data_IF_372605562133
#
_entry.id   IF_372605562133
#
_cell.length_a   1.000
_cell.length_b   1.000
_cell.length_c   1.000
_cell.angle_alpha   90.00
_cell.angle_beta   90.00
_cell.angle_gamma   90.00
#
_symmetry.space_group_name_H-M   'P 1'
#
loop_
_entity.id
_entity.type
_entity.pdbx_description
1 polymer ?
#
# COMPACT_ATOMS: atom_id res chain seq x y z
N UNK A 1 27.12 -63.59 14.15
CA UNK A 1 25.79 -63.06 14.65
C UNK A 1 25.76 -61.72 14.77
N UNK A 2 25.85 -60.83 14.05
CA UNK A 2 25.58 -59.25 14.17
C UNK A 2 24.05 -59.05 14.84
N UNK A 3 24.69 -58.49 16.03
CA UNK A 3 23.75 -58.21 16.87
C UNK A 3 23.10 -56.41 15.89
N UNK A 4 21.65 -56.23 15.35
CA UNK A 4 21.04 -55.46 15.50
C UNK A 4 20.89 -54.87 16.15
N UNK A 5 21.20 -53.59 16.41
CA UNK A 5 20.65 -52.30 17.13
C UNK A 5 19.36 -52.28 17.12
N UNK A 6 18.34 -52.03 17.81
CA UNK A 6 17.31 -52.09 18.11
C UNK A 6 17.37 -50.42 17.26
N UNK A 7 16.85 -50.38 15.85
CA UNK A 7 16.03 -48.45 15.16
C UNK A 7 15.57 -48.42 16.12
N UNK A 8 15.73 -47.16 16.96
CA UNK A 8 14.06 -46.68 17.39
C UNK A 8 13.25 -45.87 16.38
N UNK A 9 12.20 -46.40 16.61
CA UNK A 9 11.11 -46.24 15.44
C UNK A 9 9.94 -45.24 16.49
N UNK A 10 9.97 -44.42 15.35
CA UNK A 10 8.70 -43.36 15.95
C UNK A 10 7.15 -43.42 15.37
N UNK A 11 6.84 -44.31 15.16
CA UNK A 11 5.58 -44.63 14.18
C UNK A 11 4.58 -43.59 14.19
N UNK A 12 4.57 -43.07 15.58
CA UNK A 12 3.06 -41.47 15.43
C UNK A 12 3.45 -40.25 15.65
N UNK A 13 5.01 -40.29 14.90
CA UNK A 13 5.70 -38.51 14.74
C UNK A 13 5.24 -38.34 13.83
N UNK A 14 4.80 -36.92 14.25
CA UNK A 14 4.27 -36.11 12.82
C UNK A 14 5.06 -34.87 12.63
N UNK A 15 5.85 -34.12 13.33
CA UNK A 15 6.83 -33.19 13.79
C UNK A 15 8.52 -33.27 13.51
N UNK A 16 9.12 -32.93 13.22
CA UNK A 16 10.73 -33.79 13.59
C UNK A 16 11.64 -32.41 13.47
N UNK A 17 12.30 -31.80 14.37
CA UNK A 17 13.12 -30.95 13.85
C UNK A 17 14.39 -31.50 14.21
N UNK A 18 15.49 -31.59 13.65
CA UNK A 18 17.21 -31.71 13.69
C UNK A 18 17.96 -30.51 12.94
N UNK A 19 18.64 -30.33 14.39
CA UNK A 19 19.43 -29.33 14.10
C UNK A 19 21.34 -29.93 14.19
N UNK A 20 21.86 -29.13 13.43
CA UNK A 20 23.62 -29.33 13.79
C UNK A 20 23.52 -31.03 13.41
N UNK A 21 23.03 -31.69 12.51
CA UNK A 21 23.61 -33.38 12.44
C UNK A 21 23.46 -33.42 11.03
N UNK A 22 24.09 -34.90 10.83
CA UNK A 22 23.92 -35.39 9.17
C UNK A 22 23.37 -36.86 9.37
N UNK A 23 22.49 -36.74 8.18
CA UNK A 23 21.59 -38.25 8.46
C UNK A 23 21.83 -38.78 7.14
N UNK A 24 21.47 -40.58 7.82
CA UNK A 24 20.99 -41.01 5.98
C UNK A 24 19.72 -41.27 5.84
N UNK A 25 19.18 -40.74 4.57
CA UNK A 25 17.75 -40.65 4.29
C UNK A 25 16.92 -41.76 4.48
N UNK A 26 17.72 -42.76 4.52
CA UNK A 26 16.84 -44.59 4.76
C UNK A 26 16.47 -44.84 5.99
N UNK A 27 17.45 -43.80 7.00
CA UNK A 27 16.88 -43.95 8.36
C UNK A 27 15.54 -43.24 8.75
N UNK A 28 15.61 -41.83 8.02
CA UNK A 28 13.95 -41.55 7.92
C UNK A 28 13.15 -42.64 7.58
N UNK A 29 12.33 -43.19 8.33
CA UNK A 29 11.79 -44.36 7.97
C UNK A 29 10.17 -43.60 9.36
N UNK A 30 9.47 -42.61 8.55
CA UNK A 30 8.47 -42.07 9.62
C UNK A 30 7.10 -41.82 8.69
N UNK A 31 6.23 -42.98 9.21
CA UNK A 31 5.25 -42.84 8.01
C UNK A 31 3.80 -41.62 8.32
N UNK A 32 3.77 -41.57 9.41
CA UNK A 32 2.89 -40.36 9.50
C UNK A 32 3.34 -38.93 9.85
N UNK A 33 4.82 -38.90 9.62
CA UNK A 33 5.24 -37.51 9.69
C UNK A 33 4.78 -36.64 8.49
N UNK A 34 4.42 -35.18 9.26
CA UNK A 34 3.88 -34.26 8.11
C UNK A 34 4.83 -32.92 8.08
N UNK A 35 5.65 -32.39 9.03
CA UNK A 35 7.09 -31.49 9.11
C UNK A 35 7.49 -32.09 9.58
N UNK A 36 9.01 -31.59 8.27
CA UNK A 36 10.21 -31.78 8.97
C UNK A 36 10.94 -30.10 8.87
N UNK A 37 11.96 -30.31 9.52
CA UNK A 37 12.61 -28.98 10.06
C UNK A 37 14.07 -29.72 10.16
N UNK A 38 14.92 -29.03 9.06
CA UNK A 38 16.20 -29.64 8.92
C UNK A 38 17.35 -28.38 9.19
N UNK A 39 18.08 -28.28 10.62
CA UNK A 39 18.67 -26.94 10.70
C UNK A 39 20.20 -26.90 10.26
N UNK A 40 21.03 -26.50 9.45
CA UNK A 40 22.23 -27.04 9.09
C UNK A 40 22.68 -28.69 9.52
N UNK A 41 21.67 -28.80 8.51
CA UNK A 41 22.13 -30.43 8.74
C UNK A 41 21.95 -30.93 7.29
N UNK A 42 22.66 -32.29 7.03
CA UNK A 42 23.02 -32.42 5.75
C UNK A 42 23.21 -33.73 5.32
N UNK A 43 22.35 -34.58 4.31
CA UNK A 43 22.04 -35.83 3.77
C UNK A 43 23.95 -36.76 3.69
N UNK A 44 23.81 -37.58 4.30
CA UNK A 44 25.30 -38.41 3.96
C UNK A 44 25.23 -39.27 2.80
N UNK A 45 24.21 -39.92 1.96
CA UNK A 45 23.80 -40.56 1.19
C UNK A 45 22.69 -39.52 0.00
N UNK A 46 23.39 -39.03 -0.69
CA UNK A 46 22.27 -38.45 -1.90
C UNK A 46 21.70 -39.14 -3.09
N UNK A 47 22.03 -40.76 -2.70
CA UNK A 47 21.36 -41.60 -4.01
C UNK A 47 20.17 -42.30 -3.09
N UNK A 48 20.33 -42.55 -1.94
CA UNK A 48 18.95 -42.83 -1.22
C UNK A 48 18.01 -41.67 -1.15
N UNK A 49 16.51 -41.85 -1.25
CA UNK A 49 15.35 -41.53 -1.17
C UNK A 49 14.61 -41.79 0.08
N UNK A 50 14.12 -40.13 0.45
CA UNK A 50 13.25 -40.65 1.50
C UNK A 50 12.06 -41.50 1.65
N UNK A 51 11.77 -41.54 3.04
CA UNK A 51 10.30 -42.37 3.03
C UNK A 51 9.37 -42.06 3.87
N UNK A 52 8.76 -40.75 3.36
CA UNK A 52 8.24 -40.12 4.46
C UNK A 52 6.75 -39.72 3.57
N UNK A 53 5.72 -40.57 3.18
CA UNK A 53 5.04 -40.74 2.55
C UNK A 53 3.35 -39.73 3.09
N UNK A 54 3.41 -38.96 3.76
CA UNK A 54 2.53 -38.15 4.57
C UNK A 54 3.45 -36.29 4.86
N UNK A 55 4.94 -36.45 4.16
CA UNK A 55 5.34 -35.33 4.74
C UNK A 55 4.59 -33.90 3.60
N UNK A 56 4.01 -33.00 4.42
CA UNK A 56 3.43 -31.91 3.82
C UNK A 56 4.16 -30.61 3.60
N UNK A 57 5.19 -30.59 4.73
CA UNK A 57 6.04 -29.34 4.85
C UNK A 57 7.61 -29.66 5.19
N UNK A 58 8.29 -28.93 4.34
CA UNK A 58 9.77 -29.20 4.55
C UNK A 58 10.69 -27.94 4.62
N UNK A 59 11.46 -27.68 5.69
CA UNK A 59 11.88 -26.08 6.11
C UNK A 59 13.33 -26.52 6.38
N UNK A 60 14.09 -26.13 5.60
CA UNK A 60 15.59 -25.98 5.69
C UNK A 60 16.00 -24.91 5.99
N UNK A 61 17.10 -24.78 7.01
CA UNK A 61 18.14 -23.74 7.25
C UNK A 61 19.18 -23.66 7.07
N UNK A 62 20.02 -22.95 6.33
CA UNK A 62 21.39 -23.40 5.95
C UNK A 62 22.26 -23.92 4.78
N UNK A 63 21.91 -25.67 4.63
CA UNK A 63 22.76 -26.15 3.93
C UNK A 63 21.26 -27.06 3.35
N UNK A 64 21.29 -27.43 1.92
CA UNK A 64 20.42 -27.25 1.04
C UNK A 64 20.61 -28.41 0.01
N UNK A 65 22.28 -28.25 -0.43
CA UNK A 65 22.42 -29.33 -2.16
C UNK A 65 22.18 -30.77 -1.36
N UNK A 66 22.88 -31.11 -0.69
CA UNK A 66 22.84 -32.93 -0.76
C UNK A 66 21.22 -33.11 0.08
N UNK A 67 20.54 -32.47 0.70
CA UNK A 67 18.80 -32.60 1.05
C UNK A 67 17.86 -32.80 -0.10
N UNK A 68 18.47 -31.78 -0.67
CA UNK A 68 17.71 -31.66 -2.90
C UNK A 68 17.71 -32.85 -3.33
N UNK A 69 19.29 -33.24 -3.19
CA UNK A 69 19.63 -34.39 -4.00
C UNK A 69 18.80 -36.34 -3.31
N UNK A 70 18.74 -35.81 -2.60
CA UNK A 70 17.95 -36.94 -2.18
C UNK A 70 16.56 -36.64 -2.02
N UNK A 71 15.39 -36.20 -2.23
CA UNK A 71 14.12 -35.59 -1.89
C UNK A 71 13.94 -36.14 -4.10
N UNK A 72 13.06 -37.14 -3.74
CA UNK A 72 12.23 -37.71 -4.77
C UNK A 72 11.15 -36.68 -5.25
N UNK A 73 11.47 -35.61 -6.31
CA UNK A 73 10.19 -34.62 -5.95
C UNK A 73 9.26 -35.00 -7.37
N UNK A 74 8.94 -35.75 -7.82
CA UNK A 74 8.42 -36.49 -8.91
C UNK A 74 7.00 -37.63 -7.86
N UNK A 75 7.76 -38.53 -6.85
CA UNK A 75 6.92 -38.98 -5.51
C UNK A 75 6.47 -38.21 -4.73
N UNK A 76 7.40 -37.30 -4.07
CA UNK A 76 7.24 -36.25 -2.73
C UNK A 76 5.53 -35.96 -2.59
N UNK A 77 4.67 -35.91 -1.21
CA UNK A 77 4.16 -35.38 -1.03
C UNK A 77 4.21 -33.77 -0.48
N UNK A 78 5.58 -33.41 -0.25
CA UNK A 78 5.87 -32.10 0.02
C UNK A 78 4.98 -31.01 -0.57
N UNK A 79 4.09 -30.23 -0.12
CA UNK A 79 3.50 -28.91 -0.66
C UNK A 79 3.82 -27.88 -0.20
N UNK A 80 5.27 -27.64 0.78
CA UNK A 80 5.23 -26.07 1.03
C UNK A 80 6.75 -26.65 1.31
N UNK A 81 7.72 -25.95 0.38
CA UNK A 81 9.04 -26.03 0.98
C UNK A 81 9.80 -24.56 1.05
N UNK A 82 9.93 -24.34 2.34
CA UNK A 82 10.80 -23.23 2.89
C UNK A 82 12.19 -23.02 3.12
N UNK A 83 13.16 -22.03 2.37
CA UNK A 83 14.73 -22.53 2.42
C UNK A 83 14.80 -21.12 3.11
N UNK A 84 15.23 -21.54 3.91
CA UNK A 84 16.44 -20.16 4.88
C UNK A 84 18.18 -19.91 4.98
N UNK A 85 18.33 -18.79 4.93
CA UNK A 85 19.82 -18.58 4.91
C UNK A 85 20.16 -20.11 3.85
N UNK A 86 20.07 -19.99 2.72
CA UNK A 86 20.73 -21.31 2.19
C UNK A 86 22.30 -20.69 1.94
N UNK A 87 23.21 -21.77 2.13
CA UNK A 87 24.90 -21.32 1.79
C UNK A 87 25.48 -22.12 0.85
N UNK A 88 24.81 -23.36 0.75
CA UNK A 88 25.41 -24.35 -0.41
C UNK A 88 25.02 -25.17 -1.60
N UNK A 89 23.74 -24.04 -2.44
CA UNK A 89 23.51 -24.25 -3.66
C UNK A 89 23.27 -22.87 -4.42
N UNK A 90 24.42 -22.78 -4.79
CA UNK A 90 24.56 -22.00 -6.14
C UNK A 90 23.38 -22.16 -7.25
N UNK A 91 23.32 -23.36 -7.55
CA UNK A 91 22.14 -23.82 -8.87
C UNK A 91 20.53 -24.91 -8.37
N UNK A 92 20.30 -24.46 -8.53
CA UNK A 92 18.64 -25.42 -8.69
C UNK A 92 17.79 -26.01 -10.36
N UNK A 93 18.27 -26.94 -10.44
CA UNK A 93 18.06 -27.52 -11.74
C UNK A 93 17.29 -28.97 -12.17
N UNK A 94 16.57 -29.12 -13.46
CA UNK A 94 16.04 -30.37 -13.42
C UNK A 94 15.28 -30.81 -12.41
N UNK A 95 14.13 -29.81 -11.75
CA UNK A 95 13.72 -30.40 -10.94
C UNK A 95 11.96 -30.27 -11.50
N UNK A 96 11.08 -31.37 -11.27
CA UNK A 96 10.02 -31.48 -11.91
C UNK A 96 8.83 -32.32 -10.12
N UNK A 97 8.01 -31.45 -10.48
CA UNK A 97 6.91 -31.53 -9.03
C UNK A 97 5.84 -31.58 -9.23
N UNK A 98 5.00 -32.34 -8.68
CA UNK A 98 3.56 -32.30 -9.56
C UNK A 98 2.51 -32.06 -8.13
N UNK A 99 2.97 -31.42 -6.96
CA UNK A 99 2.96 -31.91 -5.49
C UNK A 99 2.96 -30.12 -4.84
N UNK A 100 3.95 -29.48 -5.27
CA UNK A 100 4.90 -28.66 -4.74
C UNK A 100 3.77 -27.41 -4.92
N UNK A 101 3.08 -26.62 -3.79
CA UNK A 101 2.14 -25.43 -4.14
C UNK A 101 2.72 -24.09 -3.65
N UNK A 102 3.57 -24.45 -2.82
CA UNK A 102 3.97 -23.17 -2.11
C UNK A 102 6.04 -23.38 -1.91
N UNK A 103 6.72 -22.20 -2.83
CA UNK A 103 8.11 -22.35 -2.41
C UNK A 103 8.15 -20.62 -1.66
N UNK A 104 9.31 -20.73 -0.58
CA UNK A 104 9.91 -19.46 -0.30
C UNK A 104 11.01 -19.96 -0.42
N UNK A 105 12.01 -19.78 -0.96
CA UNK A 105 13.33 -19.31 -1.02
C UNK A 105 14.79 -18.42 -0.92
N UNK A 106 14.91 -18.08 0.78
CA UNK A 106 16.54 -17.25 1.10
C UNK A 106 17.21 -17.58 1.08
N UNK A 107 17.96 -17.21 0.22
CA UNK A 107 19.73 -17.65 -0.36
C UNK A 107 20.12 -16.49 0.64
N UNK A 108 21.56 -17.26 1.04
CA UNK A 108 22.50 -16.13 2.17
C UNK A 108 23.05 -15.13 1.04
N UNK A 109 24.33 -14.42 1.76
CA UNK A 109 24.63 -13.55 1.03
C UNK A 109 26.04 -13.83 0.86
N UNK A 110 26.33 -14.74 1.26
CA UNK A 110 28.07 -15.45 0.39
C UNK A 110 27.59 -16.13 -1.06
N UNK A 111 26.37 -16.42 -1.17
CA UNK A 111 25.89 -16.90 -2.61
C UNK A 111 26.03 -15.56 -3.75
N UNK A 112 26.63 -15.36 -4.59
CA UNK A 112 26.65 -14.03 -5.22
C UNK A 112 25.50 -14.43 -6.33
N UNK A 113 25.41 -15.53 -7.21
CA UNK A 113 24.23 -15.47 -8.10
C UNK A 113 23.55 -16.69 -8.02
N UNK A 114 22.06 -16.91 -8.28
CA UNK A 114 21.57 -18.22 -7.86
C UNK A 114 21.29 -18.41 -9.16
N UNK A 115 21.30 -19.68 -10.05
CA UNK A 115 21.01 -20.76 -11.11
C UNK A 115 19.72 -21.02 -10.84
N UNK A 116 18.73 -20.67 -11.60
CA UNK A 116 17.25 -21.62 -11.16
C UNK A 116 17.05 -21.80 -12.68
N UNK A 117 17.25 -23.21 -13.14
CA UNK A 117 16.97 -23.89 -14.39
C UNK A 117 16.18 -24.90 -14.98
N UNK A 118 15.34 -25.24 -15.99
CA UNK A 118 14.45 -26.23 -16.62
C UNK A 118 13.96 -26.66 -14.96
N UNK A 119 12.92 -25.70 -14.22
CA UNK A 119 11.76 -26.36 -12.86
C UNK A 119 10.82 -25.95 -13.34
N UNK A 120 9.75 -27.07 -13.28
CA UNK A 120 8.52 -27.22 -13.44
C UNK A 120 7.61 -27.86 -12.30
N UNK A 121 7.02 -27.01 -11.54
CA UNK A 121 6.03 -27.49 -10.47
C UNK A 121 4.61 -27.10 -10.98
N UNK A 122 3.88 -27.89 -11.54
CA UNK A 122 2.77 -28.08 -11.90
C UNK A 122 1.60 -27.23 -11.03
N UNK A 123 1.45 -27.79 -9.71
CA UNK A 123 0.78 -27.60 -8.76
C UNK A 123 1.17 -26.19 -7.60
N UNK A 124 2.24 -25.31 -8.27
CA UNK A 124 2.94 -24.36 -7.23
C UNK A 124 1.87 -23.02 -7.62
N UNK A 125 1.25 -22.38 -6.76
CA UNK A 125 0.28 -21.22 -6.68
C UNK A 125 0.96 -19.52 -6.56
N UNK A 126 2.31 -20.24 -5.08
CA UNK A 126 3.17 -19.12 -4.52
C UNK A 126 4.48 -19.53 -5.41
N UNK A 127 5.44 -18.81 -5.49
CA UNK A 127 6.82 -18.63 -5.35
C UNK A 127 7.27 -17.67 -4.83
N UNK A 128 8.46 -17.48 -3.96
CA UNK A 128 9.24 -16.16 -3.38
C UNK A 128 10.25 -16.88 -3.32
N UNK A 129 11.38 -15.62 -4.05
CA UNK A 129 13.15 -16.04 -3.23
C UNK A 129 13.86 -14.67 -3.20
N UNK A 130 14.94 -14.68 -2.33
CA UNK A 130 15.73 -13.67 -2.31
C UNK A 130 17.14 -14.02 -2.09
N UNK A 131 17.58 -13.83 -2.76
CA UNK A 131 19.25 -13.75 -3.53
C UNK A 131 19.59 -12.32 -3.59
N UNK A 132 21.63 -12.45 -3.69
CA UNK A 132 21.88 -11.57 -4.61
C UNK A 132 22.49 -11.24 -5.74
N UNK A 133 21.79 -11.81 -6.29
CA UNK A 133 21.17 -12.24 -7.72
C UNK A 133 20.71 -13.35 -8.39
N UNK A 134 19.99 -13.26 -9.77
CA UNK A 134 19.50 -14.29 -10.12
C UNK A 134 19.58 -14.40 -11.76
N UNK A 135 19.77 -15.97 -12.20
CA UNK A 135 19.75 -16.25 -13.35
C UNK A 135 19.01 -17.29 -13.72
N UNK A 136 17.32 -16.71 -14.03
CA UNK A 136 16.23 -17.66 -14.43
C UNK A 136 16.43 -18.40 -15.88
N UNK A 137 16.07 -19.51 -16.23
CA UNK A 137 15.92 -20.42 -17.52
C UNK A 137 15.08 -21.42 -17.27
N UNK A 138 14.09 -21.47 -18.24
CA UNK A 138 13.04 -22.28 -18.96
C UNK A 138 12.26 -22.51 -17.28
N UNK A 139 11.55 -22.04 -16.95
CA UNK A 139 10.60 -22.19 -16.13
C UNK A 139 9.35 -22.06 -16.04
N UNK A 140 8.53 -23.30 -16.00
CA UNK A 140 7.40 -23.44 -15.85
C UNK A 140 6.70 -23.59 -14.70
N UNK A 141 5.83 -22.89 -14.32
CA UNK A 141 4.79 -22.76 -13.23
C UNK A 141 3.32 -22.69 -13.87
N UNK A 142 2.67 -23.09 -14.62
CA UNK A 142 1.52 -23.23 -15.33
C UNK A 142 0.05 -22.57 -13.90
N UNK A 143 0.39 -22.67 -12.84
CA UNK A 143 -0.77 -22.73 -12.12
C UNK A 143 -0.61 -21.04 -10.88
N UNK A 144 0.68 -21.05 -11.34
CA UNK A 144 1.41 -19.86 -10.04
C UNK A 144 0.42 -18.12 -10.38
N UNK A 145 -0.29 -18.22 -9.38
CA UNK A 145 -0.90 -16.81 -8.87
C UNK A 145 0.18 -15.83 -8.50
N UNK A 146 1.11 -15.98 -7.65
CA UNK A 146 1.85 -14.97 -7.11
C UNK A 146 3.23 -15.21 -7.41
N UNK A 147 4.39 -14.30 -8.15
CA UNK A 147 5.68 -14.86 -8.06
C UNK A 147 6.06 -13.53 -7.36
N UNK A 148 7.48 -13.68 -6.93
CA UNK A 148 8.13 -12.55 -6.14
C UNK A 148 9.80 -13.10 -6.10
N UNK A 149 10.33 -11.89 -6.50
CA UNK A 149 11.83 -11.89 -6.73
C UNK A 149 12.23 -10.54 -5.46
N UNK A 150 13.25 -10.71 -5.24
CA UNK A 150 14.21 -9.82 -3.99
C UNK A 150 15.43 -9.81 -3.99
N UNK A 151 16.44 -8.49 -4.24
CA UNK A 151 17.72 -9.32 -4.04
C UNK A 151 18.47 -8.04 -2.96
N UNK A 152 18.99 -8.63 -2.39
CA UNK A 152 19.80 -7.63 -0.81
C UNK A 152 20.55 -6.77 -1.43
N UNK A 153 21.21 -6.58 -2.49
CA UNK A 153 21.84 -5.06 -3.30
C UNK A 153 21.57 -4.52 -4.12
N UNK A 154 21.83 -3.41 -3.98
CA UNK A 154 21.32 -2.37 -5.39
C UNK A 154 21.96 -2.06 -5.74
N UNK A 155 23.55 -2.86 -5.51
CA UNK A 155 24.20 -2.83 -7.08
C UNK A 155 24.90 -4.32 -7.16
N UNK A 156 23.95 -5.46 -7.21
CA UNK A 156 24.39 -6.43 -7.33
C UNK A 156 24.52 -7.13 -8.92
N UNK A 157 25.58 -8.45 -8.95
CA UNK A 157 25.32 -9.01 -10.42
C UNK A 157 23.65 -8.85 -11.06
N UNK A 158 24.17 -8.71 -12.56
CA UNK A 158 23.20 -8.28 -13.27
C UNK A 158 22.35 -9.52 -13.68
N UNK A 159 20.61 -9.55 -13.39
CA UNK A 159 19.93 -10.52 -13.55
C UNK A 159 19.48 -11.15 -14.83
N UNK A 160 19.02 -12.33 -14.94
CA UNK A 160 18.56 -13.00 -16.22
C UNK A 160 17.19 -13.57 -16.15
N UNK A 161 16.25 -13.27 -16.54
CA UNK A 161 15.25 -13.81 -16.90
C UNK A 161 14.63 -14.54 -18.34
N UNK A 162 14.47 -16.04 -18.82
CA UNK A 162 14.25 -15.73 -20.22
C UNK A 162 13.76 -17.54 -19.94
N UNK A 163 12.17 -17.69 -21.22
CA UNK A 163 11.58 -18.68 -21.35
C UNK A 163 10.95 -19.06 -19.92
N UNK A 164 10.29 -17.92 -19.13
CA UNK A 164 9.49 -18.07 -18.08
C UNK A 164 7.74 -18.18 -18.69
N UNK A 165 7.27 -19.26 -18.24
CA UNK A 165 5.98 -19.87 -18.71
C UNK A 165 4.87 -19.95 -17.23
N UNK A 166 4.05 -18.79 -17.37
CA UNK A 166 3.33 -18.83 -16.24
C UNK A 166 1.80 -18.63 -16.74
N UNK A 167 1.11 -19.08 -17.25
CA UNK A 167 -0.19 -18.62 -18.10
C UNK A 167 -1.06 -17.78 -17.28
N UNK A 168 -0.73 -18.24 -15.88
CA UNK A 168 -2.43 -17.73 -14.56
C UNK A 168 -1.56 -16.88 -13.49
N UNK A 169 -0.62 -16.38 -13.81
CA UNK A 169 -0.03 -15.70 -12.83
C UNK A 169 -0.69 -14.40 -12.95
N UNK A 170 -1.01 -13.70 -11.94
CA UNK A 170 -1.87 -12.32 -11.40
C UNK A 170 -0.64 -11.28 -11.37
N UNK A 171 -0.07 -11.69 -10.07
CA UNK A 171 0.98 -10.93 -9.82
C UNK A 171 1.96 -10.90 -9.71
N UNK A 172 2.92 -9.90 -10.04
CA UNK A 172 4.48 -10.25 -10.30
C UNK A 172 5.30 -9.19 -9.24
N UNK A 173 6.06 -9.39 -8.45
CA UNK A 173 6.88 -8.56 -7.61
C UNK A 173 8.08 -8.81 -7.56
N UNK A 174 9.04 -7.28 -7.88
CA UNK A 174 10.27 -7.22 -8.16
C UNK A 174 10.90 -6.24 -7.64
N UNK A 175 11.45 -6.31 -6.36
CA UNK A 175 12.51 -6.10 -5.85
C UNK A 175 13.73 -5.86 -5.66
N UNK A 176 14.50 -4.73 -5.84
CA UNK A 176 16.10 -4.31 -5.88
C UNK A 176 16.51 -5.00 -7.22
N UNK A 177 16.09 -5.17 -8.21
CA UNK A 177 16.48 -5.81 -9.48
C UNK A 177 17.37 -5.47 -10.59
N UNK A 178 18.25 -5.84 -11.13
CA UNK A 178 19.09 -5.13 -12.35
C UNK A 178 18.91 -5.97 -13.59
N UNK A 179 17.70 -6.53 -14.70
CA UNK A 179 17.74 -7.50 -15.48
C UNK A 179 18.55 -6.57 -16.39
N UNK A 180 19.18 -7.34 -16.71
CA UNK A 180 20.11 -7.38 -18.34
C UNK A 180 19.47 -8.23 -19.46
N UNK A 181 18.48 -9.23 -19.04
CA UNK A 181 17.86 -9.94 -20.15
C UNK A 181 16.69 -10.43 -19.70
N UNK A 182 15.73 -9.99 -20.28
CA UNK A 182 13.91 -10.48 -20.27
C UNK A 182 13.67 -10.67 -21.66
N UNK A 183 13.72 -12.03 -21.70
CA UNK A 183 13.21 -12.66 -23.03
C UNK A 183 11.73 -13.50 -22.98
N UNK A 184 11.54 -14.07 -24.02
CA UNK A 184 10.83 -15.28 -24.19
C UNK A 184 9.89 -15.50 -22.62
N UNK A 185 9.10 -14.53 -22.19
CA UNK A 185 8.21 -14.31 -20.91
C UNK A 185 6.47 -14.21 -21.16
N UNK A 186 5.68 -15.28 -20.82
CA UNK A 186 4.70 -15.64 -21.34
C UNK A 186 3.54 -15.54 -20.05
N UNK A 187 3.53 -14.59 -19.74
CA UNK A 187 2.01 -14.47 -18.04
C UNK A 187 0.88 -13.96 -19.01
N UNK A 188 0.12 -14.35 -19.74
CA UNK A 188 -1.31 -13.26 -20.40
C UNK A 188 -2.52 -13.52 -19.48
N UNK A 189 -2.25 -13.63 -17.91
CA UNK A 189 -3.20 -13.53 -17.07
C UNK A 189 -2.72 -12.50 -16.15
N UNK A 190 -1.27 -11.88 -16.00
CA UNK A 190 -0.65 -10.57 -15.52
C UNK A 190 -1.60 -9.54 -15.45
N UNK A 191 -1.97 -8.93 -14.32
CA UNK A 191 -2.98 -7.75 -14.03
C UNK A 191 -2.10 -6.70 -13.15
N UNK A 192 -1.46 -7.17 -12.44
CA UNK A 192 -0.77 -6.28 -11.44
C UNK A 192 0.83 -7.01 -11.38
N UNK A 193 1.96 -5.44 -10.81
CA UNK A 193 3.15 -5.56 -10.67
C UNK A 193 3.26 -4.73 -10.05
N UNK A 194 4.45 -5.37 -9.05
CA UNK A 194 4.76 -4.48 -8.22
C UNK A 194 6.63 -4.51 -8.06
N UNK A 195 6.73 -2.87 -8.57
CA UNK A 195 8.26 -2.67 -9.15
C UNK A 195 9.02 -2.24 -8.32
N UNK A 196 9.83 -2.91 -7.43
CA UNK A 196 10.10 -1.65 -5.98
C UNK A 196 11.63 -1.62 -6.36
N UNK A 197 12.49 -0.60 -6.94
CA UNK A 197 14.11 -0.83 -7.80
C UNK A 197 14.24 -1.46 -8.20
N UNK A 198 13.89 -1.64 -9.78
CA UNK A 198 13.63 -2.36 -10.92
C UNK A 198 14.36 -1.76 -12.10
N UNK A 199 15.45 -1.92 -12.15
CA UNK A 199 16.29 -1.48 -13.75
C UNK A 199 16.05 -2.12 -15.03
N UNK A 200 16.85 -2.37 -15.96
CA UNK A 200 16.96 -2.54 -17.35
C UNK A 200 18.51 -2.18 -17.16
N UNK A 201 19.20 -2.62 -17.54
CA UNK A 201 20.38 -2.57 -17.64
C UNK A 201 21.13 -2.88 -19.08
N UNK A 202 21.17 -1.44 -20.13
CA UNK A 202 21.47 -2.05 -21.48
C UNK A 202 20.24 -2.25 -22.42
N UNK A 203 20.37 -1.93 -23.62
CA UNK A 203 18.88 -1.50 -24.58
C UNK A 203 18.96 -2.80 -25.22
N UNK A 204 19.38 -4.14 -25.34
CA UNK A 204 19.42 -4.70 -26.96
C UNK A 204 18.20 -6.19 -26.48
N UNK A 205 18.15 -6.69 -25.07
CA UNK A 205 17.82 -7.89 -24.80
C UNK A 205 16.56 -8.19 -23.92
N UNK A 206 15.59 -6.90 -23.64
CA UNK A 206 14.68 -7.04 -22.91
C UNK A 206 13.19 -6.97 -23.50
N UNK A 207 12.10 -7.83 -24.09
CA UNK A 207 10.65 -7.85 -23.91
C UNK A 207 9.98 -7.16 -23.11
N UNK A 208 9.69 -5.91 -22.96
CA UNK A 208 8.36 -5.70 -22.05
C UNK A 208 7.43 -5.99 -22.62
N UNK A 209 6.89 -6.71 -23.67
CA UNK A 209 5.78 -6.82 -23.96
C UNK A 209 4.69 -7.32 -23.02
N UNK A 210 4.80 -8.18 -22.14
CA UNK A 210 3.72 -8.93 -20.92
C UNK A 210 3.83 -8.21 -19.99
N UNK A 211 4.09 -6.65 -20.15
CA UNK A 211 3.58 -5.46 -19.58
C UNK A 211 2.24 -4.67 -19.98
N UNK A 212 2.02 -4.99 -21.62
CA UNK A 212 0.82 -4.05 -22.22
C UNK A 212 -0.38 -4.29 -21.24
N UNK A 213 -0.57 -5.42 -20.64
CA UNK A 213 -2.08 -5.66 -20.26
C UNK A 213 -1.90 -5.69 -18.72
N UNK A 214 -1.24 -4.89 -17.99
CA UNK A 214 -1.06 -4.33 -16.66
C UNK A 214 -2.28 -3.12 -16.52
N UNK A 215 -2.94 -3.59 -15.91
CA UNK A 215 -4.26 -2.71 -14.33
C UNK A 215 -3.71 -1.88 -13.07
N UNK A 216 -2.67 -2.83 -12.90
CA UNK A 216 -2.22 -2.24 -11.17
C UNK A 216 -0.45 -2.52 -11.63
N UNK A 217 0.02 -0.76 -11.17
CA UNK A 217 1.39 -0.65 -10.43
C UNK A 217 1.98 0.03 -9.68
N UNK A 218 2.44 -1.01 -8.55
CA UNK A 218 3.24 0.09 -7.85
C UNK A 218 4.42 0.27 -7.93
N UNK A 219 5.03 1.57 -7.89
CA UNK A 219 6.28 1.59 -8.55
C UNK A 219 7.79 2.68 -7.55
N UNK A 220 8.32 2.19 -7.37
CA UNK A 220 9.50 3.16 -6.50
C UNK A 220 10.43 3.86 -7.58
N UNK A 221 11.39 3.17 -7.88
CA UNK A 221 12.64 3.81 -9.18
C UNK A 221 13.00 2.33 -10.07
N UNK A 222 11.77 2.71 -11.27
CA UNK A 222 11.33 2.02 -12.60
C UNK A 222 10.98 2.77 -13.53
N UNK A 223 11.23 2.24 -14.70
CA UNK A 223 10.66 3.37 -16.02
C UNK A 223 9.75 2.20 -16.83
N UNK A 224 9.69 1.10 -16.19
CA UNK A 224 8.73 0.24 -16.40
C UNK A 224 7.63 0.22 -16.83
N UNK A 225 7.24 1.54 -16.13
CA UNK A 225 5.52 2.17 -16.27
C UNK A 225 5.35 2.85 -18.01
N UNK A 226 6.59 2.93 -18.68
CA UNK A 226 6.14 3.53 -20.13
C UNK A 226 5.68 2.32 -20.95
N UNK A 227 5.93 1.01 -20.49
CA UNK A 227 5.18 0.20 -21.57
C UNK A 227 3.83 -0.56 -21.26
N UNK A 228 2.84 0.11 -20.25
CA UNK A 228 1.63 -0.06 -19.19
C UNK A 228 0.76 0.74 -19.76
N UNK A 229 0.33 0.82 -21.25
CA UNK A 229 -0.77 2.17 -21.72
C UNK A 229 -2.09 1.38 -21.02
N UNK A 230 -2.10 0.46 -20.85
CA UNK A 230 -3.78 -0.18 -19.56
C UNK A 230 -3.63 0.17 -18.32
N UNK A 231 -2.96 0.90 -17.55
CA UNK A 231 -3.15 1.12 -16.80
C UNK A 231 -4.43 1.80 -15.54
N UNK A 232 -4.62 1.17 -15.01
CA UNK A 232 -6.21 1.75 -14.34
C UNK A 232 -5.60 2.32 -12.93
N UNK A 233 -4.68 1.69 -12.06
CA UNK A 233 -4.16 2.03 -10.65
C UNK A 233 -2.63 2.43 -11.35
N UNK A 234 -2.12 3.24 -10.01
CA UNK A 234 -0.83 3.33 -9.91
C UNK A 234 -0.35 3.94 -9.04
N UNK A 235 0.23 3.20 -8.03
CA UNK A 235 0.61 3.85 -6.75
C UNK A 235 2.57 4.30 -6.98
N UNK A 236 2.92 5.43 -6.74
CA UNK A 236 4.19 5.82 -6.77
C UNK A 236 4.76 6.28 -5.17
N UNK A 237 5.87 5.17 -4.92
CA UNK A 237 6.55 5.96 -3.77
C UNK A 237 7.83 6.44 -3.77
N UNK A 238 8.02 7.01 -5.14
CA UNK A 238 9.43 7.83 -4.84
C UNK A 238 8.96 9.19 -5.67
N UNK A 239 8.25 10.42 -5.34
CA UNK A 239 7.67 11.52 -5.86
C UNK A 239 8.21 11.96 -7.12
N UNK A 240 9.80 11.76 -7.04
CA UNK A 240 10.90 12.39 -7.90
C UNK A 240 10.53 11.28 -9.48
N UNK A 241 10.02 10.22 -8.85
CA UNK A 241 9.46 9.37 -10.65
C UNK A 241 8.19 10.50 -11.03
N UNK A 242 7.34 11.27 -10.63
CA UNK A 242 6.45 11.17 -11.14
C UNK A 242 6.56 12.82 -12.10
N UNK A 243 7.94 13.28 -11.97
CA UNK A 243 8.34 14.70 -12.92
C UNK A 243 8.77 13.66 -14.01
N UNK A 244 9.57 12.59 -13.87
CA UNK A 244 10.07 11.62 -14.88
C UNK A 244 8.80 11.24 -15.35
N UNK A 245 7.33 10.88 -15.47
CA UNK A 245 6.29 10.78 -15.98
C UNK A 245 5.70 11.66 -16.84
N UNK A 246 5.38 12.95 -16.13
CA UNK A 246 5.20 13.98 -16.60
C UNK A 246 4.35 14.51 -18.12
N UNK A 247 5.39 13.79 -19.14
CA UNK A 247 5.58 14.22 -20.37
C UNK A 247 4.53 12.35 -20.72
N UNK A 248 4.43 11.61 -19.95
CA UNK A 248 3.74 10.40 -20.14
C UNK A 248 2.21 10.34 -20.25
N UNK A 249 1.68 9.68 -21.48
CA UNK A 249 0.41 9.66 -21.57
C UNK A 249 0.06 8.59 -21.29
N UNK A 250 -0.86 8.62 -20.28
CA UNK A 250 -1.80 7.37 -19.36
C UNK A 250 -3.60 7.72 -20.02
N UNK A 251 -3.94 6.79 -20.51
CA UNK A 251 -4.98 7.18 -21.21
C UNK A 251 -6.77 6.12 -20.37
N UNK A 252 -6.12 5.43 -19.45
CA UNK A 252 -7.23 4.77 -19.05
C UNK A 252 -6.61 5.07 -17.02
N UNK A 253 -5.50 5.73 -16.52
CA UNK A 253 -5.24 6.00 -15.41
C UNK A 253 -6.58 6.60 -14.56
N UNK A 254 -7.19 5.95 -13.82
CA UNK A 254 -8.32 6.20 -13.35
C UNK A 254 -7.96 6.72 -11.55
N UNK A 255 -6.98 6.11 -11.18
CA UNK A 255 -6.52 6.20 -9.87
C UNK A 255 -4.92 6.51 -9.84
N UNK A 256 -4.66 7.78 -8.93
CA UNK A 256 -3.27 7.92 -8.64
C UNK A 256 -2.98 7.48 -7.05
N UNK A 257 -2.03 6.72 -6.40
CA UNK A 257 -1.65 6.67 -5.27
C UNK A 257 -0.40 7.36 -5.12
N UNK A 258 -0.27 8.46 -3.96
CA UNK A 258 1.57 8.95 -4.24
C UNK A 258 2.06 8.36 -2.05
N UNK A 259 2.86 7.51 -2.50
CA UNK A 259 3.11 7.08 -1.13
C UNK A 259 4.56 6.91 -0.71
N UNK A 260 5.24 8.04 -0.23
CA UNK A 260 6.81 7.54 -0.19
C UNK A 260 7.26 6.71 0.67
N UNK A 261 8.08 6.48 0.62
CA UNK A 261 9.11 5.87 1.27
C UNK A 261 9.47 5.89 2.54
N UNK A 262 9.92 5.19 3.72
CA UNK A 262 10.09 5.78 5.34
C UNK A 262 11.37 6.38 4.88
N UNK A 263 12.39 6.14 3.56
CA UNK A 263 13.72 6.42 3.42
C UNK A 263 13.59 8.32 3.00
N UNK A 264 12.62 8.70 2.48
CA UNK A 264 12.85 10.02 1.69
C UNK A 264 12.79 11.08 3.04
N UNK A 265 14.30 11.15 3.55
CA UNK A 265 14.21 12.13 4.75
C UNK A 265 14.39 14.19 3.97
N UNK A 266 14.03 13.74 2.47
CA UNK A 266 14.10 14.93 1.93
C UNK A 266 12.31 15.66 1.82
N UNK A 267 12.73 16.63 2.38
CA UNK A 267 11.60 17.51 2.74
C UNK A 267 11.43 18.91 2.24
N UNK A 268 12.23 18.68 0.97
CA UNK A 268 12.00 19.83 -0.30
C UNK A 268 10.88 19.88 -0.62
N UNK A 269 10.15 20.92 -0.66
CA UNK A 269 9.03 21.10 -1.26
C UNK A 269 8.83 21.08 -2.84
N UNK A 270 7.29 19.99 -2.90
CA UNK A 270 7.46 19.31 -3.53
C UNK A 270 5.82 19.80 -4.59
N UNK A 271 6.18 20.57 -6.26
CA UNK A 271 5.15 20.69 -6.52
C UNK A 271 4.76 19.60 -7.68
N UNK A 272 3.22 19.73 -7.06
CA UNK A 272 2.98 17.92 -8.22
C UNK A 272 3.25 18.09 -9.45
N UNK A 273 4.10 17.31 -10.11
CA UNK A 273 3.98 17.46 -11.60
C UNK A 273 2.75 16.65 -12.01
N UNK A 274 2.07 17.31 -13.47
CA UNK A 274 0.62 16.98 -14.16
C UNK A 274 1.34 15.55 -14.50
N UNK A 275 0.61 14.52 -14.63
CA UNK A 275 0.82 13.60 -15.32
C UNK A 275 -0.47 13.68 -16.67
N UNK A 276 -0.32 12.85 -17.98
CA UNK A 276 -1.24 13.74 -18.76
C UNK A 276 -2.58 12.09 -18.93
N UNK A 277 -2.94 12.23 -17.62
CA UNK A 277 -4.41 11.64 -17.41
C UNK A 277 -5.43 11.53 -17.29
N UNK A 278 -6.48 11.55 -18.73
CA UNK A 278 -7.76 12.68 -18.81
C UNK A 278 -8.98 11.45 -18.01
N UNK A 279 -8.63 10.87 -17.52
CA UNK A 279 -9.27 9.48 -16.48
C UNK A 279 -9.29 9.71 -15.46
N UNK A 280 -8.34 10.51 -14.70
CA UNK A 280 -8.02 10.26 -13.19
C UNK A 280 -9.15 10.84 -12.82
N UNK A 281 -9.57 10.03 -11.76
CA UNK A 281 -10.86 9.96 -10.67
C UNK A 281 -10.32 10.21 -9.39
N UNK A 282 -9.67 10.05 -8.93
CA UNK A 282 -8.97 9.76 -7.93
C UNK A 282 -7.53 10.23 -7.51
N UNK A 283 -7.12 10.67 -6.54
CA UNK A 283 -5.76 11.19 -6.26
C UNK A 283 -5.55 11.00 -4.82
N UNK A 284 -4.84 10.11 -4.44
CA UNK A 284 -4.47 9.95 -2.84
C UNK A 284 -2.84 10.22 -2.62
N UNK A 285 -2.52 11.28 -1.42
CA UNK A 285 -1.30 11.09 -0.64
C UNK A 285 -1.09 10.70 0.47
N UNK A 286 0.13 9.61 0.57
CA UNK A 286 -0.14 9.28 1.81
C UNK A 286 1.38 9.24 2.40
N UNK A 287 1.66 10.31 3.40
CA UNK A 287 2.68 10.86 4.11
C UNK A 287 3.86 11.49 3.15
N UNK A 288 3.08 12.51 2.67
CA UNK A 288 4.18 13.42 1.98
C UNK A 288 4.87 14.26 2.67
N UNK A 289 5.99 14.81 3.03
CA UNK A 289 6.60 15.90 3.47
C UNK A 289 6.71 17.31 2.66
N UNK A 290 5.53 17.63 2.22
CA UNK A 290 5.48 18.97 2.31
C UNK A 290 4.88 19.23 0.52
N UNK A 291 3.51 19.08 0.77
CA UNK A 291 2.38 19.69 -0.46
C UNK A 291 2.46 21.29 -0.42
N UNK A 292 3.17 22.18 -0.83
CA UNK A 292 2.71 23.62 -0.88
C UNK A 292 2.15 24.19 -1.99
N UNK A 293 1.67 23.53 -3.51
CA UNK A 293 1.41 24.10 -3.97
C UNK A 293 0.56 22.62 -4.59
N UNK A 294 -1.06 23.25 -4.85
CA UNK A 294 -1.96 21.76 -5.32
C UNK A 294 -2.64 22.92 -6.70
N UNK A 295 -2.11 23.98 -7.10
CA UNK A 295 -3.02 24.50 -7.90
C UNK A 295 -2.96 23.70 -9.51
N UNK A 296 -1.98 22.74 -9.72
CA UNK A 296 -2.38 22.12 -10.68
C UNK A 296 -3.21 21.12 -10.38
N UNK A 297 -3.87 21.12 -9.94
CA UNK A 297 -5.15 20.11 -9.59
C UNK A 297 -6.26 20.56 -10.52
N UNK A 298 -5.87 21.63 -11.18
CA UNK A 298 -6.83 22.24 -12.41
C UNK A 298 -6.95 21.50 -13.72
N UNK A 299 -5.43 20.94 -13.81
CA UNK A 299 -5.39 20.08 -14.61
C UNK A 299 -6.28 18.73 -15.14
N UNK A 300 -6.53 18.50 -13.97
CA UNK A 300 -8.04 17.24 -13.81
C UNK A 300 -9.58 17.68 -13.51
N UNK A 301 -9.86 19.20 -13.64
CA UNK A 301 -11.03 19.58 -13.37
C UNK A 301 -12.39 19.11 -13.68
N UNK A 302 -12.23 18.33 -14.81
CA UNK A 302 -13.13 17.79 -15.31
C UNK A 302 -13.53 16.41 -14.95
N UNK A 303 -12.73 15.21 -14.60
CA UNK A 303 -12.15 14.32 -13.91
C UNK A 303 -12.69 13.79 -12.58
N UNK A 304 -11.56 14.58 -11.99
CA UNK A 304 -11.52 14.82 -10.62
C UNK A 304 -12.41 14.55 -9.57
N UNK A 305 -12.75 13.53 -9.09
CA UNK A 305 -13.91 13.35 -8.51
C UNK A 305 -13.40 13.24 -6.58
N UNK A 306 -12.38 12.74 -6.47
CA UNK A 306 -12.32 12.34 -5.23
C UNK A 306 -10.76 12.68 -4.98
N UNK A 307 -10.17 13.43 -3.69
CA UNK A 307 -9.34 14.34 -3.37
C UNK A 307 -8.61 13.78 -1.75
N UNK A 308 -8.17 12.95 -1.37
CA UNK A 308 -7.82 12.54 -0.45
C UNK A 308 -5.80 13.12 0.29
N UNK A 309 -5.58 13.57 1.18
CA UNK A 309 -4.54 13.88 1.79
C UNK A 309 -3.69 13.40 3.03
N UNK A 310 -3.39 13.04 3.46
CA UNK A 310 -3.14 12.31 4.54
C UNK A 310 -1.51 12.70 5.03
N UNK A 311 -0.96 12.90 6.08
CA UNK A 311 0.13 13.37 6.36
C UNK A 311 0.57 13.09 8.03
N UNK A 312 1.34 12.72 8.47
CA UNK A 312 1.44 12.43 10.44
C UNK A 312 2.75 13.14 10.55
N UNK A 313 3.41 13.54 9.70
CA UNK A 313 4.48 14.66 10.27
C UNK A 313 4.83 16.17 9.75
N UNK A 314 3.20 16.37 9.18
CA UNK A 314 3.55 17.61 8.55
C UNK A 314 3.63 18.93 9.72
N UNK A 315 4.38 20.13 9.54
CA UNK A 315 4.58 21.43 10.23
C UNK A 315 4.35 22.47 9.26
N UNK A 316 3.25 22.60 8.56
CA UNK A 316 3.19 23.68 7.75
C UNK A 316 1.90 24.75 7.31
N UNK A 317 2.00 25.22 6.16
CA UNK A 317 0.43 26.03 5.64
C UNK A 317 -0.58 24.86 4.58
N UNK A 318 -1.17 24.62 4.65
CA UNK A 318 -1.58 23.75 3.46
C UNK A 318 -2.78 24.81 3.04
N UNK A 319 -2.37 24.90 1.73
CA UNK A 319 -3.27 26.26 0.39
C UNK A 319 -4.44 25.50 -0.10
N UNK A 320 -5.10 25.74 -0.52
CA UNK A 320 -6.03 25.85 -1.88
C UNK A 320 -5.95 27.51 -2.52
N UNK A 321 -5.65 27.84 -3.35
CA UNK A 321 -5.72 28.56 -4.01
C UNK A 321 -6.36 28.78 -5.45
N UNK A 322 -7.26 29.27 -6.32
CA UNK A 322 -7.50 29.39 -7.82
C UNK A 322 -7.92 28.37 -8.16
N UNK A 323 -8.64 27.32 -7.23
CA UNK A 323 -9.30 25.82 -7.53
C UNK A 323 -10.18 25.94 -8.13
N UNK A 324 -10.60 25.72 -9.32
CA UNK A 324 -12.38 25.34 -9.89
C UNK A 324 -11.98 23.92 -10.65
N UNK A 325 -12.58 22.92 -9.49
CA UNK A 325 -12.90 21.37 -9.62
C UNK A 325 -14.57 20.81 -9.38
N UNK A 326 -15.10 20.83 -10.94
CA UNK A 326 -16.56 20.97 -11.39
C UNK A 326 -16.82 19.50 -10.75
N UNK A 327 -16.23 18.62 -10.76
CA UNK A 327 -16.54 16.87 -10.82
C UNK A 327 -16.07 16.58 -9.45
N UNK A 328 -15.36 17.29 -8.26
CA UNK A 328 -14.64 16.62 -7.29
C UNK A 328 -16.11 16.91 -6.08
N UNK A 329 -16.57 15.57 -5.65
CA UNK A 329 -17.30 14.87 -5.11
C UNK A 329 -16.83 14.83 -3.52
N UNK A 330 -15.71 14.70 -3.40
CA UNK A 330 -15.31 14.25 -2.07
C UNK A 330 -13.62 15.23 -1.58
N UNK A 331 -13.21 15.65 -0.62
CA UNK A 331 -11.92 16.30 -0.30
C UNK A 331 -12.13 15.82 1.40
N UNK A 332 -10.83 14.79 1.75
CA UNK A 332 -10.17 14.55 2.91
C UNK A 332 -8.78 15.05 2.85
N UNK A 333 -9.29 15.62 4.16
CA UNK A 333 -7.40 16.13 4.48
C UNK A 333 -7.54 16.03 5.86
N UNK A 334 -6.10 14.98 6.02
CA UNK A 334 -6.01 14.78 7.72
C UNK A 334 -4.00 15.09 7.62
N UNK A 335 -4.40 16.11 8.80
CA UNK A 335 -2.87 16.52 8.95
C UNK A 335 -2.69 16.25 10.58
N UNK A 336 -1.02 16.01 11.15
CA UNK A 336 -1.38 15.73 12.27
C UNK A 336 -0.92 16.97 13.36
N UNK A 337 0.23 17.53 12.22
CA UNK A 337 0.45 19.21 13.07
C UNK A 337 0.54 20.23 12.06
N UNK A 338 -0.53 20.35 10.86
CA UNK A 338 -0.67 21.83 10.35
C UNK A 338 -0.78 23.01 11.06
N UNK A 339 0.35 23.88 10.62
CA UNK A 339 -0.01 25.42 10.90
C UNK A 339 -1.26 26.13 10.58
N UNK A 340 -1.36 25.57 9.39
CA UNK A 340 -3.11 26.46 8.60
C UNK A 340 -3.53 25.59 8.08
N UNK A 341 -4.78 25.97 7.85
CA UNK A 341 -5.50 25.35 6.26
C UNK A 341 -6.21 27.03 5.94
N UNK A 342 -5.81 27.16 4.69
CA UNK A 342 -6.11 28.21 3.67
C UNK A 342 -6.54 27.75 2.80
N UNK A 343 -8.03 27.91 2.41
CA UNK A 343 -8.76 27.80 1.38
C UNK A 343 -9.89 29.15 0.65
N UNK A 344 -8.92 29.20 -0.27
CA UNK A 344 -9.49 30.12 -1.12
C UNK A 344 -9.79 30.84 -2.52
N UNK A 345 -10.20 31.32 -2.91
CA UNK A 345 -11.08 31.18 -4.20
C UNK A 345 -11.06 30.38 -5.34
N UNK A 346 -11.51 29.26 -4.16
CA UNK A 346 -12.08 28.09 -4.66
C UNK A 346 -13.46 27.67 -5.13
N UNK A 347 -14.15 26.82 -5.63
CA UNK A 347 -15.03 26.27 -6.51
C UNK A 347 -15.22 25.06 -6.65
N UNK A 348 -15.94 24.21 -5.69
CA UNK A 348 -16.44 22.97 -5.75
C UNK A 348 -17.65 22.32 -6.18
N UNK A 349 -18.35 22.59 -6.96
CA UNK A 349 -20.39 23.01 -7.27
C UNK A 349 -20.45 21.67 -7.25
N UNK A 350 -19.92 20.36 -7.27
CA UNK A 350 -20.80 19.20 -6.76
C UNK A 350 -20.26 18.64 -5.78
N UNK A 351 -18.99 19.18 -4.64
CA UNK A 351 -18.32 18.38 -3.30
C UNK A 351 -19.76 17.94 -2.58
N UNK A 352 -19.77 16.77 -1.46
CA UNK A 352 -20.94 16.52 -1.12
C UNK A 352 -19.68 16.49 0.56
N UNK A 353 -19.08 16.21 0.12
CA UNK A 353 -18.18 15.80 1.46
C UNK A 353 -17.08 17.04 1.24
N UNK A 354 -16.33 17.72 2.49
CA UNK A 354 -15.85 18.15 2.95
C UNK A 354 -15.31 18.09 4.44
N UNK A 355 -13.81 17.24 4.62
CA UNK A 355 -13.71 16.57 5.70
C UNK A 355 -12.01 17.28 6.11
N UNK A 356 -12.05 18.03 6.75
CA UNK A 356 -10.54 18.60 7.39
C UNK A 356 -10.16 18.01 8.93
N UNK A 357 -8.63 17.47 9.47
CA UNK A 357 -8.09 17.06 10.52
C UNK A 357 -7.23 17.69 10.29
N UNK A 358 -6.88 17.88 11.76
CA UNK A 358 -5.97 18.37 12.62
C UNK A 358 -5.20 17.34 13.84
N UNK A 359 -4.49 18.29 14.50
CA UNK A 359 -3.78 17.73 15.68
C UNK A 359 -4.97 17.40 16.65
N UNK A 360 -5.68 16.53 17.21
CA UNK A 360 -6.07 16.75 18.53
C UNK A 360 -5.77 16.91 19.92
N UNK A 361 -4.40 17.36 20.05
CA UNK A 361 -3.35 18.02 20.85
C UNK A 361 -2.78 19.53 20.60
N UNK A 362 -3.83 20.60 21.14
CA UNK A 362 -3.32 21.57 20.83
C UNK A 362 -1.84 22.24 21.36
N UNK A 363 -1.24 22.11 20.87
CA UNK A 363 0.28 23.00 20.62
C UNK A 363 0.13 24.56 20.44
N UNK A 364 1.13 25.58 20.37
CA UNK A 364 0.65 27.05 20.49
C UNK A 364 1.03 26.97 18.77
N UNK A 365 0.86 25.45 18.06
CA UNK A 365 0.85 25.92 16.65
C UNK A 365 -0.74 25.07 15.90
N UNK A 366 -1.36 25.10 16.78
CA UNK A 366 -2.62 24.75 16.27
C UNK A 366 -3.17 25.23 14.91
N UNK A 367 -3.55 24.80 13.81
CA UNK A 367 -3.70 24.98 12.93
C UNK A 367 -5.10 26.14 12.82
N UNK A 368 -4.84 27.54 12.12
CA UNK A 368 -5.92 28.32 12.22
C UNK A 368 -6.57 27.73 10.42
N UNK A 369 -7.99 27.61 10.75
CA UNK A 369 -8.88 27.87 9.27
C UNK A 369 -9.39 28.93 8.75
N UNK A 370 -8.83 28.70 7.58
CA UNK A 370 -9.10 30.67 6.97
C UNK A 370 -10.33 30.05 5.65
N UNK A 371 -10.99 30.55 5.51
CA UNK A 371 -11.97 30.58 4.14
C UNK A 371 -12.26 31.99 3.65
N UNK A 372 -11.71 32.19 2.48
CA UNK A 372 -12.22 33.62 1.72
C UNK A 372 -12.77 33.22 0.08
N UNK A 373 -13.74 33.31 -0.28
CA UNK A 373 -14.32 33.13 -1.65
C UNK A 373 -14.05 31.83 -1.76
N UNK A 374 -15.16 31.13 -0.77
CA UNK A 374 -15.09 29.53 -1.44
C UNK A 374 -16.55 29.37 -1.50
N UNK A 375 -16.79 28.36 -2.66
CA UNK A 375 -18.46 28.25 -3.18
C UNK A 375 -18.69 26.66 -3.36
N UNK A 376 -19.38 26.19 -2.32
CA UNK A 376 -19.59 24.79 -1.85
C UNK A 376 -21.10 24.01 -2.05
N UNK A 377 -21.84 24.93 -3.50
CA UNK A 377 -23.65 24.17 -3.42
C UNK A 377 -24.22 22.97 -3.39
N UNK A 378 -23.38 22.30 -3.28
CA UNK A 378 -23.77 20.82 -3.05
C UNK A 378 -23.54 20.38 -1.72
N UNK A 379 -22.41 20.98 -0.56
CA UNK A 379 -22.35 20.72 0.14
C UNK A 379 -23.22 19.97 1.50
N UNK A 380 -23.12 18.89 1.55
CA UNK A 380 -23.80 17.52 2.35
C UNK A 380 -23.33 17.63 3.41
N UNK A 381 -22.11 17.63 4.21
CA UNK A 381 -21.21 16.82 5.18
C UNK A 381 -20.01 17.95 5.61
N UNK A 382 -20.12 18.58 6.58
CA UNK A 382 -18.88 18.81 7.18
C UNK A 382 -18.25 18.39 7.95
N UNK A 383 -17.12 17.97 8.05
CA UNK A 383 -16.12 17.61 9.44
C UNK A 383 -14.87 18.23 9.98
N UNK A 384 -15.08 18.98 11.18
CA UNK A 384 -13.65 19.75 11.22
C UNK A 384 -13.53 18.73 12.45
N UNK A 385 -11.62 18.25 12.58
CA UNK A 385 -11.05 18.09 13.77
C UNK A 385 -9.93 18.59 14.41
N UNK A 386 -9.59 18.54 15.42
CA UNK A 386 -8.50 19.17 16.20
C UNK A 386 -7.81 20.80 15.07
N UNK A 387 -8.59 21.49 15.03
CA UNK A 387 -8.43 22.55 14.26
C UNK A 387 -9.00 24.01 14.90
N UNK A 388 -7.97 25.19 14.97
CA UNK A 388 -8.39 26.25 15.53
C UNK A 388 -9.17 27.52 14.91
N UNK A 389 -10.29 27.27 15.12
CA UNK A 389 -11.68 28.52 14.30
C UNK A 389 -11.81 29.61 14.79
N UNK A 390 -11.97 30.46 13.91
CA UNK A 390 -11.95 31.45 14.09
C UNK A 390 -13.67 31.44 15.15
N UNK A 391 -13.75 32.78 16.26
CA UNK A 391 -14.81 32.90 17.03
C UNK A 391 -16.01 32.90 16.54
N UNK A 392 -16.28 33.08 15.29
CA UNK A 392 -17.68 32.96 14.58
C UNK A 392 -17.44 31.98 13.47
N UNK A 393 -18.03 30.45 13.06
CA UNK A 393 -18.14 29.77 12.53
C UNK A 393 -19.42 30.22 11.27
N UNK A 394 -19.68 30.38 10.33
CA UNK A 394 -20.74 30.81 9.38
C UNK A 394 -20.97 29.99 8.39
N UNK A 395 -21.83 29.18 8.74
CA UNK A 395 -22.17 27.98 7.97
C UNK A 395 -23.59 28.44 7.04
N UNK A 396 -24.12 29.08 7.09
CA UNK A 396 -25.70 29.70 6.50
C UNK A 396 -25.90 29.75 5.54
N UNK A 397 -24.26 30.26 4.38
CA UNK A 397 -24.15 29.45 3.10
C UNK A 397 -24.75 28.15 2.29
N UNK A 398 -24.47 27.30 3.31
CA UNK A 398 -23.86 25.78 2.61
C UNK A 398 -25.51 24.88 2.75
N UNK A 399 -25.35 24.06 2.34
CA UNK A 399 -26.52 23.71 2.21
C UNK A 399 -26.60 22.42 2.83
N UNK A 400 -25.63 22.02 4.06
CA UNK A 400 -25.41 21.14 5.09
C UNK A 400 -26.84 20.54 5.78
N UNK A 401 -26.57 19.01 5.78
CA UNK A 401 -27.21 18.08 6.32
C UNK A 401 -26.86 17.13 7.88
N UNK A 402 -25.81 17.50 7.26
CA UNK A 402 -24.42 16.26 8.62
C UNK A 402 -23.11 17.53 8.62
N UNK A 403 -23.16 18.05 10.33
CA UNK A 403 -22.26 18.55 10.55
C UNK A 403 -21.31 18.17 12.00
N UNK A 404 -19.63 17.73 12.00
CA UNK A 404 -19.06 16.93 13.13
C UNK A 404 -18.18 18.31 13.22
N UNK A 405 -18.47 18.57 14.57
CA UNK A 405 -16.96 19.83 14.89
C UNK A 405 -16.36 18.80 16.35
N UNK A 406 -15.46 17.88 15.76
CA UNK A 406 -14.52 17.50 17.31
C UNK A 406 -13.03 17.95 17.61
N UNK A 407 -13.34 18.19 19.09
CA UNK A 407 -11.76 18.54 19.50
C UNK A 407 -11.33 20.05 18.81
N UNK A 408 -12.43 21.13 18.21
CA UNK A 408 -12.11 22.36 17.65
C UNK A 408 -11.86 23.09 18.70
N UNK A 409 -10.85 24.59 18.40
CA UNK A 409 -10.71 25.43 19.42
C UNK A 409 -11.32 27.00 18.65
N UNK A 410 -10.91 27.65 19.74
CA UNK A 410 -11.60 29.26 19.45
C UNK A 410 -13.30 29.52 19.14
N UNK A 411 -13.86 28.68 18.76
CA UNK A 411 -15.24 28.33 18.62
C UNK A 411 -16.27 28.96 19.55
N UNK A 412 -16.62 30.07 19.53
CA UNK A 412 -18.03 30.97 20.38
C UNK A 412 -18.82 30.62 19.50
N UNK A 413 -18.98 31.08 18.64
CA UNK A 413 -20.57 30.91 18.07
C UNK A 413 -20.31 30.48 16.36
N UNK A 414 -21.90 29.22 16.25
CA UNK A 414 -22.49 29.15 15.11
C UNK A 414 -23.20 29.37 14.66
N UNK A 415 -23.15 29.95 13.42
CA UNK A 415 -24.60 30.23 12.28
C UNK A 415 -24.88 29.67 11.40
N UNK A 416 -25.88 28.46 11.43
CA UNK A 416 -26.43 27.58 11.38
C UNK A 416 -27.05 27.66 9.89
N UNK A 417 -27.22 26.53 8.77
CA UNK A 417 -27.60 26.90 7.69
C UNK A 417 -29.61 27.01 7.77
N UNK A 418 -29.73 27.97 6.92
CA UNK A 418 -30.69 28.53 6.64
C UNK A 418 -31.88 27.00 6.13
N UNK A 419 -33.54 26.58 6.60
CA UNK A 419 -33.90 25.80 5.39
C UNK A 419 -33.69 24.40 5.82
N UNK A 420 -32.63 23.86 6.36
CA UNK A 420 -31.95 22.73 6.14
C UNK A 420 -32.31 21.44 7.36
N UNK A 421 -32.65 20.70 6.91
CA UNK A 421 -33.21 19.22 7.49
C UNK A 421 -31.49 18.82 7.88
N UNK A 422 -30.81 19.30 9.20
CA UNK A 422 -29.71 18.55 9.51
C UNK A 422 -30.38 17.16 10.11
N UNK A 423 -29.99 16.36 9.96
CA UNK A 423 -29.75 14.81 9.98
C UNK A 423 -28.66 14.57 11.41
N UNK A 424 -27.40 15.08 11.35
CA UNK A 424 -26.80 14.95 12.47
C UNK A 424 -25.86 16.53 12.65
N UNK A 425 -25.60 16.41 13.91
CA UNK A 425 -25.13 17.51 14.92
C UNK A 425 -24.40 17.05 15.67
N UNK A 426 -22.98 17.24 15.64
CA UNK A 426 -22.64 16.18 16.69
C UNK A 426 -20.87 17.52 16.91
N UNK A 427 -21.01 17.78 18.47
CA UNK A 427 -19.66 18.50 18.74
C UNK A 427 -19.06 18.18 19.90
N UNK A 428 -18.26 17.28 19.88
CA UNK A 428 -16.86 17.31 20.60
C UNK A 428 -16.27 18.36 21.41
N UNK A 429 -15.73 19.01 22.49
CA UNK A 429 -15.15 19.45 22.89
C UNK A 429 -13.55 19.52 22.37
N UNK A 430 -12.16 20.46 22.83
CA UNK A 430 -11.16 19.80 22.91
C UNK A 430 -11.05 19.41 24.24
N UNK A 431 -10.14 18.55 24.96
CA UNK A 431 -10.19 18.41 26.67
C UNK A 431 -9.59 19.31 27.32
N UNK A 432 -8.86 20.53 27.13
CA UNK A 432 -7.81 21.56 27.55
C UNK A 432 -9.01 23.00 27.01
N UNK A 433 -10.07 22.77 26.77
CA UNK A 433 -10.57 24.02 26.50
C UNK A 433 -11.67 23.79 27.98
N UNK A 434 -11.18 25.01 29.19
CA UNK A 434 -12.09 25.63 29.99
C UNK A 434 -13.50 25.58 29.19
N UNK A 435 -14.53 25.50 30.08
CA UNK A 435 -15.77 25.65 29.73
C UNK A 435 -16.14 26.58 28.61
N UNK A 436 -16.56 26.26 27.88
CA UNK A 436 -16.97 27.35 26.62
C UNK A 436 -18.26 27.06 26.55
N UNK A 437 -19.21 28.41 26.50
CA UNK A 437 -19.91 28.78 25.96
C UNK A 437 -20.28 29.01 24.28
N UNK A 438 -21.09 27.76 23.80
CA UNK A 438 -21.01 28.17 22.27
C UNK A 438 -22.54 28.51 22.06
N UNK A 439 -22.68 29.50 21.37
CA UNK A 439 -23.91 30.53 21.15
C UNK A 439 -24.21 29.57 19.51
N UNK A 440 -25.44 29.20 19.40
CA UNK A 440 -25.58 28.80 18.20
C UNK A 440 -26.66 29.21 17.82
N UNK A 441 -26.51 29.92 16.67
CA UNK A 441 -27.70 30.72 15.75
C UNK A 441 -28.45 29.91 15.02
N UNK A 442 -29.90 29.09 15.04
CA UNK A 442 -30.47 28.54 14.32
C UNK A 442 -32.12 29.36 13.72
N UNK A 443 -32.30 28.54 12.93
CA UNK A 443 -33.69 28.46 12.31
C UNK A 443 -34.92 28.14 12.71
N UNK A 444 -36.09 27.72 12.78
CA UNK A 444 -36.93 26.59 13.41
C UNK A 444 -37.26 25.92 12.21
N UNK A 445 -36.00 25.54 11.84
CA UNK A 445 -36.20 24.50 10.94
C UNK A 445 -35.12 23.37 11.58
N UNK A 446 -34.33 23.79 12.44
CA UNK A 446 -33.35 23.07 13.27
C UNK A 446 -34.05 22.88 14.30
N UNK A 447 -33.98 21.40 15.51
CA UNK A 447 -34.88 21.09 16.13
C UNK A 447 -33.49 20.72 17.61
N UNK A 448 -33.16 21.45 18.04
CA UNK A 448 -32.50 21.46 19.13
C UNK A 448 -32.15 20.27 20.38
N UNK A 449 -33.70 19.44 20.29
CA UNK A 449 -33.79 18.78 21.50
C UNK A 449 -33.36 17.31 21.01
N UNK A 450 -33.44 16.93 19.93
CA UNK A 450 -32.86 15.98 18.95
C UNK A 450 -31.12 15.79 19.26
N UNK A 451 -30.59 17.05 19.55
CA UNK A 451 -29.61 16.94 20.10
C UNK A 451 -29.17 17.49 21.02
N UNK A 452 -28.76 16.16 22.05
CA UNK A 452 -28.44 15.79 23.41
C UNK A 452 -26.78 16.55 23.26
N UNK A 453 -26.83 17.41 24.24
CA UNK A 453 -25.19 17.76 24.83
C UNK A 453 -24.47 16.18 25.50
N UNK A 454 -23.49 15.79 24.67
CA UNK A 454 -22.92 14.55 24.90
C UNK A 454 -22.27 14.27 25.91
N UNK A 455 -21.40 15.75 25.77
CA UNK A 455 -20.39 15.59 27.02
C UNK A 455 -20.61 17.05 28.00
N UNK A 456 -20.63 16.68 29.07
CA UNK A 456 -20.78 17.56 30.21
C UNK A 456 -19.54 18.69 30.52
N UNK A 457 -18.75 19.13 29.15
CA UNK A 457 -17.97 19.79 29.50
C UNK A 457 -17.99 21.56 28.06
N UNK A 458 -19.25 21.35 27.99
CA UNK A 458 -19.55 22.52 26.50
C UNK A 458 -20.80 23.03 27.05
N UNK A 459 -21.57 24.24 27.52
CA UNK A 459 -22.48 25.00 27.37
C UNK A 459 -22.76 25.55 25.82
N UNK A 460 -24.43 24.94 25.39
CA UNK A 460 -24.77 25.31 24.37
C UNK A 460 -25.73 26.10 24.28
N UNK A 461 -25.78 27.05 24.18
CA UNK A 461 -27.05 28.46 23.73
C UNK A 461 -27.60 28.08 22.54
N UNK A 462 -28.90 27.68 22.25
CA UNK A 462 -29.26 27.96 21.32
C UNK A 462 -30.43 29.02 20.96
N UNK A 463 -30.02 30.35 20.24
CA UNK A 463 -30.59 31.16 19.87
C UNK A 463 -31.71 31.11 18.54
N UNK A 464 -32.89 31.26 18.59
CA UNK A 464 -33.67 30.76 17.36
C UNK A 464 -34.13 32.48 16.51
N UNK A 465 -33.68 32.21 15.07
CA UNK A 465 -33.42 33.74 14.84
C UNK A 465 -34.33 33.82 13.44
N UNK A 466 -35.03 34.88 12.67
CA UNK A 466 -35.84 34.86 11.78
C UNK A 466 -35.19 34.85 10.67
N UNK A 467 -33.85 35.40 10.25
CA UNK A 467 -33.22 35.30 9.10
C UNK A 467 -31.74 35.60 9.91
N UNK A 468 -30.50 35.48 8.93
CA UNK A 468 -29.48 35.61 8.39
C UNK A 468 -29.21 36.91 8.86
N UNK A 469 -29.72 37.87 8.44
CA UNK A 469 -29.95 39.14 8.47
C UNK A 469 -30.13 39.37 9.70
N UNK A 470 -31.28 39.46 10.47
CA UNK A 470 -31.19 39.65 11.89
C UNK A 470 -29.98 39.82 12.61
N UNK A 471 -29.03 37.70 12.10
CA UNK A 471 -27.81 37.74 13.03
C UNK A 471 -26.92 38.40 12.71
N UNK A 472 -26.22 38.98 11.39
CA UNK A 472 -25.48 40.29 11.28
C UNK A 472 -26.22 41.61 11.94
N UNK A 473 -27.05 42.12 12.45
CA UNK A 473 -27.63 42.97 13.43
C UNK A 473 -27.37 42.79 14.78
N UNK A 474 -27.10 41.58 15.27
CA UNK A 474 -26.84 41.06 16.51
C UNK A 474 -25.33 40.69 16.77
N UNK A 475 -25.16 40.33 16.40
CA UNK A 475 -23.07 39.84 16.28
C UNK A 475 -22.67 41.56 16.49
N UNK A 476 -21.67 41.63 17.34
CA UNK A 476 -21.00 42.85 17.58
C UNK A 476 -19.89 43.16 16.57
#
# INVERSE_FOLDING_TARGET
MGLLSPMLQFPDLVSLTLENTTFLPENLNLPKLEELSLISCESTDTFSRWNLPLLNELLVTGKFKTINDSIDYGHSTIMSLRLQEITDMEKWSNVFSPSLSYISAEFSTGIQQVTLENLNFSSLEVFRSSANSFKLHQLSFPRVKSFGLQTALEDGEEDEMSYFNAPNLIVFHLQNLQFKTLDHIYTPALVSVDILDVKTVGTHNCDHTFLKGIETMNVISSDWWKHTDSLKLLTVENVRLLYEMGDHYFPHLSNLIIAPTTANTDTTPISLPLLMAPCLEKIEFLGIPGIYDLSGLNHYRDSLESLYLFQSDYTGEIIFDDLYLPSLLVLICEFEFPERFIIQHCKFPELIELELRGSEVFSDQTANLQFSSLELPSLKLLTLSGIYLSQTLDLSKYPLTKICLNHCGGLETIIMPHDAAIDLFEIEPHPETETNLITIYHDHTFDPSKYCNLYDRVDLMFIEVGSTKEVNDVIP
#
